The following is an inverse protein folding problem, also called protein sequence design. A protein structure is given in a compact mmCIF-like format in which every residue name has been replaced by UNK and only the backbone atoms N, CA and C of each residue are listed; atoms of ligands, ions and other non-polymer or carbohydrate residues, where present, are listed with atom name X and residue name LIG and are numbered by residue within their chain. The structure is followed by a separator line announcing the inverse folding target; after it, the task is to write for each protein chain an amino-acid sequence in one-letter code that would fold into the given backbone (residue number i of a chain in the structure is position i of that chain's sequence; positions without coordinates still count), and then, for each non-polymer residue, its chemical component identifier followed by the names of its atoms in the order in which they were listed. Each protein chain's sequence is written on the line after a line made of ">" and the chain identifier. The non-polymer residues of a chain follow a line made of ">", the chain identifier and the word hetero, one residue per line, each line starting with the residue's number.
data_IF_069036070969
#
_entry.id   IF_069036070969
#
_cell.length_a   1.000
_cell.length_b   1.000
_cell.length_c   1.000
_cell.angle_alpha   90.00
_cell.angle_beta   90.00
_cell.angle_gamma   90.00
#
_symmetry.space_group_name_H-M   'P 1'
#
loop_
_entity.id
_entity.type
_entity.pdbx_description
1 polymer ?
#
# COMPACT_ATOMS: atom_id res chain seq x y z
N UNK A 1 18.83 -7.83 4.98
CA UNK A 1 18.52 -6.94 5.28
C UNK A 1 19.19 -6.88 6.60
N UNK A 2 20.12 -6.46 7.58
CA UNK A 2 20.38 -6.22 8.94
C UNK A 2 19.11 -5.49 10.21
N UNK A 3 19.15 -6.04 10.70
CA UNK A 3 17.62 -5.42 11.56
C UNK A 3 17.86 -4.29 11.80
N UNK A 4 19.20 -3.85 12.15
CA UNK A 4 19.26 -1.91 12.97
C UNK A 4 18.71 -1.53 11.18
N UNK A 5 19.13 -1.58 9.97
CA UNK A 5 18.69 -0.83 8.70
C UNK A 5 17.35 -1.05 8.32
N UNK A 6 16.84 -2.18 9.02
CA UNK A 6 15.44 -2.27 8.65
C UNK A 6 14.60 -1.37 9.55
N UNK A 7 14.96 -1.40 10.82
CA UNK A 7 14.31 -0.16 11.55
C UNK A 7 14.83 0.77 11.37
N UNK A 8 15.68 1.31 11.06
CA UNK A 8 16.06 2.73 10.36
C UNK A 8 14.86 3.02 9.66
N UNK A 9 14.52 2.34 8.23
CA UNK A 9 14.13 2.44 7.22
C UNK A 9 11.98 2.52 7.76
N UNK A 10 12.36 1.69 8.52
CA UNK A 10 10.54 2.02 9.20
C UNK A 10 10.74 3.21 9.99
N UNK A 11 11.51 3.59 10.92
CA UNK A 11 11.51 5.01 11.41
C UNK A 11 11.23 6.12 10.25
N UNK A 12 11.99 5.99 9.17
CA UNK A 12 11.83 7.11 8.08
C UNK A 12 10.48 6.99 7.32
N UNK A 13 10.30 5.57 7.08
CA UNK A 13 8.63 5.40 6.62
C UNK A 13 7.86 6.26 7.59
N UNK A 14 7.65 5.85 8.80
CA UNK A 14 6.64 6.62 9.41
C UNK A 14 6.50 7.98 9.75
N UNK A 15 7.81 8.73 9.37
CA UNK A 15 8.04 10.18 9.84
C UNK A 15 7.55 10.67 8.84
N UNK A 16 7.95 10.52 7.62
CA UNK A 16 7.94 10.95 6.02
C UNK A 16 6.90 10.38 5.57
N UNK A 17 5.88 9.18 5.70
CA UNK A 17 4.62 9.48 5.00
C UNK A 17 3.74 9.91 5.95
N UNK A 18 2.29 10.47 5.10
CA UNK A 18 1.22 10.99 5.54
C UNK A 18 0.81 9.90 6.00
N UNK A 19 0.30 9.21 5.66
CA UNK A 19 -0.35 7.94 5.94
C UNK A 19 -0.51 7.16 7.46
N UNK A 20 0.95 6.70 7.31
CA UNK A 20 1.56 6.33 8.44
C UNK A 20 1.44 6.86 9.59
N UNK A 21 1.97 8.64 9.40
CA UNK A 21 2.18 9.69 10.42
C UNK A 21 0.73 9.57 11.18
N UNK A 22 -0.60 10.37 10.54
CA UNK A 22 -1.52 10.65 10.71
C UNK A 22 -2.63 10.28 9.92
N UNK A 23 -2.62 9.36 9.42
CA UNK A 23 -3.53 9.05 8.83
C UNK A 23 -4.86 7.82 9.35
N UNK A 24 -5.96 7.92 8.55
CA UNK A 24 -7.15 7.22 9.33
C UNK A 24 -7.24 5.57 9.03
N UNK A 25 -7.03 4.84 10.50
CA UNK A 25 -6.99 3.76 10.41
C UNK A 25 -8.49 2.87 9.88
N UNK A 26 -8.11 2.38 8.54
CA UNK A 26 -9.70 1.20 8.20
C UNK A 26 -8.74 -0.15 8.32
N UNK A 27 -9.72 -1.01 8.66
CA UNK A 27 -9.10 -2.08 8.66
C UNK A 27 -9.80 -2.56 7.05
N UNK A 28 -9.00 -3.57 6.54
CA UNK A 28 -9.34 -4.46 5.41
C UNK A 28 -9.87 -5.58 5.45
N UNK A 29 -8.76 -6.12 6.04
CA UNK A 29 -8.46 -8.21 6.52
C UNK A 29 -8.10 -8.00 7.80
N UNK A 30 -8.93 -9.18 8.26
CA UNK A 30 -8.12 -9.75 9.75
C UNK A 30 -7.11 -10.61 9.61
N UNK A 31 -7.24 -11.39 8.81
CA UNK A 31 -6.17 -12.49 8.36
C UNK A 31 -5.66 -12.57 7.19
N UNK A 32 -4.48 -12.52 6.63
CA UNK A 32 -3.72 -11.70 7.63
C UNK A 32 -4.26 -10.63 7.59
N UNK A 33 -3.34 -9.71 8.15
CA UNK A 33 -3.74 -8.36 8.80
C UNK A 33 -3.67 -7.31 7.69
N UNK A 34 -4.74 -6.76 6.94
CA UNK A 34 -4.60 -5.54 6.35
C UNK A 34 -5.29 -4.47 7.06
N UNK A 35 -4.48 -3.32 6.72
CA UNK A 35 -5.23 -2.12 6.76
C UNK A 35 -5.04 -1.10 5.94
N UNK A 36 -5.81 0.15 5.90
CA UNK A 36 -5.49 1.03 5.05
C UNK A 36 -5.40 2.48 5.66
N UNK A 37 -3.92 3.22 5.89
CA UNK A 37 -3.69 4.40 6.52
C UNK A 37 -4.43 5.47 5.74
N UNK A 38 -5.34 6.21 5.84
CA UNK A 38 -6.17 7.29 4.97
C UNK A 38 -5.81 8.08 5.23
N UNK A 39 -5.22 9.07 4.10
CA UNK A 39 -4.48 10.46 4.01
C UNK A 39 -5.77 11.31 3.44
N UNK A 40 -6.05 12.70 3.42
CA UNK A 40 -6.68 13.68 2.87
C UNK A 40 -5.92 13.63 1.09
N UNK A 41 -5.35 12.99 1.11
CA UNK A 41 -5.09 12.59 -0.61
C UNK A 41 -4.60 11.52 -1.34
N UNK A 42 -5.48 10.65 -2.31
CA UNK A 42 -5.12 9.25 -2.49
C UNK A 42 -3.81 8.99 -2.35
N UNK A 43 -2.85 9.50 -3.55
CA UNK A 43 -1.93 9.02 -3.48
C UNK A 43 -0.98 9.28 -2.37
N UNK A 44 -1.05 9.72 -0.75
CA UNK A 44 -0.87 9.62 0.42
C UNK A 44 -1.27 8.26 1.56
N UNK A 45 -2.06 8.18 1.02
CA UNK A 45 -3.02 6.47 1.12
C UNK A 45 -1.79 5.62 1.61
N UNK A 46 -1.81 4.79 2.25
CA UNK A 46 -0.74 3.65 2.91
C UNK A 46 -1.56 2.25 3.22
N UNK A 47 -1.00 1.27 2.46
CA UNK A 47 -1.67 0.57 2.71
C UNK A 47 -0.68 -0.86 3.04
N UNK A 48 -0.81 -1.64 4.68
CA UNK A 48 -0.03 -2.51 5.05
C UNK A 48 -0.48 -3.63 5.13
N UNK A 49 -0.01 -4.55 4.97
CA UNK A 49 -0.17 -6.07 5.15
C UNK A 49 0.39 -6.61 5.95
N UNK A 50 0.08 -7.74 6.71
CA UNK A 50 1.05 -8.62 7.44
C UNK A 50 0.40 -9.72 7.46
N UNK A 51 0.97 -10.65 7.15
CA UNK A 51 1.51 -11.88 6.98
C UNK A 51 2.31 -13.06 8.12
N UNK A 52 1.60 -13.01 8.94
CA UNK A 52 2.12 -14.32 10.17
C UNK A 52 2.43 -15.74 9.86
N UNK A 53 1.05 -15.89 8.71
CA UNK A 53 0.72 -17.65 8.87
C UNK A 53 1.79 -18.17 7.35
N UNK A 54 1.65 -18.70 6.73
CA UNK A 54 1.68 -19.49 5.37
C UNK A 54 1.66 -18.85 4.17
N UNK A 55 2.24 -18.95 2.95
CA UNK A 55 2.15 -18.61 1.71
C UNK A 55 0.72 -18.56 1.04
N UNK A 56 0.34 -17.10 0.56
CA UNK A 56 -1.05 -17.33 0.02
C UNK A 56 -1.75 -15.52 -1.11
N UNK A 57 -2.13 -16.10 -1.91
CA UNK A 57 -2.46 -14.95 -2.71
C UNK A 57 -3.86 -14.15 -1.75
N UNK A 58 -3.37 -13.19 -1.41
CA UNK A 58 -4.90 -12.25 -0.59
C UNK A 58 -5.25 -11.32 -2.12
N UNK A 59 -6.69 -11.46 -1.85
CA UNK A 59 -7.32 -10.47 -2.67
C UNK A 59 -8.28 -9.11 -1.45
N UNK A 60 -7.52 -8.17 -1.51
CA UNK A 60 -7.94 -7.13 -1.08
C UNK A 60 -9.47 -5.63 -1.79
N UNK A 61 -9.95 -5.52 -0.75
CA UNK A 61 -11.37 -4.31 -1.59
C UNK A 61 -10.57 -3.01 -1.18
N UNK A 62 -10.27 -2.13 -1.83
CA UNK A 62 -9.97 -0.42 -1.46
C UNK A 62 -11.12 0.17 -1.67
N UNK A 63 -11.47 0.30 0.20
CA UNK A 63 -12.60 1.57 0.01
C UNK A 63 -12.66 2.83 0.27
N UNK A 64 -11.11 3.01 -0.72
CA UNK A 64 -11.13 4.63 -1.28
C UNK A 64 -11.52 4.84 -2.09
N UNK A 65 -13.33 5.23 -2.40
CA UNK A 65 -13.49 5.62 -4.48
C UNK A 65 -12.93 6.60 -5.12
N UNK A 66 -11.67 7.40 -4.20
CA UNK A 66 -10.57 8.16 -5.01
C UNK A 66 -9.44 7.53 -5.20
N UNK A 67 -9.02 6.20 -5.11
CA UNK A 67 -8.36 5.67 -5.85
C UNK A 67 -8.86 4.90 -7.45
N UNK A 68 -8.01 5.82 -7.95
CA UNK A 68 -8.77 5.52 -9.60
C UNK A 68 -8.12 4.05 -9.98
N UNK A 69 -9.32 3.60 -10.97
CA UNK A 69 -8.81 2.13 -11.21
C UNK A 69 -7.61 2.17 -12.20
N UNK A 70 -6.90 1.19 -12.17
CA UNK A 70 -5.30 0.88 -12.78
C UNK A 70 -4.09 1.97 -12.16
N UNK A 71 -4.36 2.19 -10.86
CA UNK A 71 -3.31 3.09 -9.99
C UNK A 71 -2.55 1.76 -9.32
N UNK A 72 -0.94 2.40 -10.27
CA UNK A 72 0.03 1.62 -9.50
C UNK A 72 0.56 1.27 -8.08
N UNK A 73 0.00 0.48 -7.07
CA UNK A 73 0.81 0.21 -5.60
C UNK A 73 2.12 -0.36 -5.18
N UNK A 74 2.81 0.16 -5.05
CA UNK A 74 4.65 0.00 -4.74
C UNK A 74 5.43 -0.32 -3.64
N UNK A 75 5.18 -1.69 -3.88
CA UNK A 75 6.12 -1.96 -2.24
C UNK A 75 7.37 -1.08 -1.86
N UNK A 76 7.46 -0.48 -0.69
CA UNK A 76 8.36 0.11 -0.43
C UNK A 76 9.46 -0.30 0.08
N UNK A 77 9.39 -1.83 0.11
CA UNK A 77 10.55 -2.40 0.41
C UNK A 77 11.44 -3.10 -0.48
N UNK A 78 10.09 -3.76 -1.70
CA UNK A 78 10.99 -4.80 -2.44
C UNK A 78 11.04 -3.97 -3.81
N UNK A 79 9.97 -2.48 -4.29
CA UNK A 79 9.61 -2.27 -4.89
C UNK A 79 8.70 -2.69 -6.08
N UNK A 80 8.44 -3.89 -5.67
CA UNK A 80 7.56 -4.99 -6.67
C UNK A 80 5.99 -3.95 -6.92
N UNK A 81 5.66 -4.00 -7.99
CA UNK A 81 4.36 -3.51 -8.10
C UNK A 81 3.13 -4.05 -8.62
N UNK A 82 1.91 -3.76 -7.92
CA UNK A 82 0.74 -3.82 -7.71
C UNK A 82 -0.37 -3.01 -8.91
N UNK A 83 -1.53 -3.20 -9.32
CA UNK A 83 -2.17 -2.76 -9.51
C UNK A 83 -4.02 -2.53 -9.00
N UNK A 84 -4.30 -1.84 -8.83
CA UNK A 84 -5.84 -1.78 -8.64
C UNK A 84 -6.88 -2.05 -9.90
N UNK A 85 -7.16 -3.32 -9.77
CA UNK A 85 -8.61 -3.53 -10.73
C UNK A 85 -9.53 -3.98 -10.53
N UNK A 86 -10.93 -2.94 -10.66
CA UNK A 86 -11.89 -3.09 -10.55
C UNK A 86 -11.82 -2.81 -8.66
N UNK A 87 -11.46 -1.41 -8.38
CA UNK A 87 -11.39 -1.21 -6.86
C UNK A 87 -10.71 -2.59 -5.49
N UNK A 88 -10.11 -3.85 -6.77
CA UNK A 88 -9.40 -4.79 -5.56
C UNK A 88 -7.94 -4.92 -6.13
N UNK A 89 -7.08 -5.54 -5.25
CA UNK A 89 -5.92 -6.09 -5.40
C UNK A 89 -5.49 -6.87 -5.26
N UNK A 90 -4.70 -7.88 -6.05
CA UNK A 90 -4.81 -8.86 -5.97
C UNK A 90 -2.58 -9.18 -5.45
N UNK A 91 -2.74 -9.62 -3.69
CA UNK A 91 -1.10 -9.50 -3.21
C UNK A 91 -1.07 -11.22 -2.91
N UNK A 92 -0.05 -11.76 -4.00
CA UNK A 92 1.24 -12.38 -3.21
C UNK A 92 1.68 -12.38 -2.28
N UNK A 93 1.38 -13.11 -1.03
CA UNK A 93 2.04 -12.58 0.39
C UNK A 93 2.52 -14.32 0.85
N UNK A 94 4.17 -14.01 0.75
CA UNK A 94 5.39 -15.24 1.14
C UNK A 94 4.30 -15.81 2.89
N UNK A 95 5.14 -16.99 3.01
CA UNK A 95 4.67 -16.82 4.71
C UNK A 95 5.82 -15.96 5.54
N UNK A 96 5.11 -15.50 6.50
CA UNK A 96 6.35 -14.93 7.76
C UNK A 96 6.44 -13.02 6.93
N UNK A 97 5.81 -12.79 6.13
CA UNK A 97 5.80 -11.61 5.55
C UNK A 97 5.03 -10.35 5.56
N UNK A 98 5.68 -9.27 5.01
CA UNK A 98 4.50 -8.28 4.86
C UNK A 98 4.81 -7.18 3.83
N UNK A 99 4.08 -6.12 3.24
CA UNK A 99 4.09 -5.25 2.20
C UNK A 99 3.55 -3.85 2.69
N UNK A 100 3.94 -2.66 2.08
CA UNK A 100 3.44 -1.93 2.67
C UNK A 100 3.44 -1.00 1.39
N UNK A 101 2.59 -0.36 0.91
CA UNK A 101 1.80 -0.52 -0.58
C UNK A 101 1.87 0.95 -0.79
N UNK A 102 2.18 1.91 -1.69
CA UNK A 102 1.97 3.40 -1.89
C UNK A 102 1.33 3.39 -3.03
N UNK A 103 0.16 4.19 -3.45
CA UNK A 103 -0.04 4.32 -4.64
C UNK A 103 1.04 5.40 -5.18
N UNK A 104 1.40 5.14 -6.50
CA UNK A 104 1.67 6.04 -7.51
C UNK A 104 0.79 6.67 -8.41
N UNK A 105 1.15 7.81 -9.13
CA UNK A 105 0.83 8.54 -9.91
C UNK A 105 1.04 7.96 -11.24
N UNK A 106 -0.09 7.33 -11.83
CA UNK A 106 0.62 6.63 -13.31
C UNK A 106 0.61 7.82 -14.37
N UNK A 107 1.58 7.80 -15.26
CA UNK A 107 1.96 8.74 -15.86
C UNK A 107 2.57 8.06 -17.56
N UNK A 108 1.45 8.58 -18.52
CA UNK A 108 1.60 8.22 -19.92
C UNK A 108 1.97 9.23 -20.66
N UNK A 109 2.94 10.01 -20.81
CA UNK A 109 2.92 10.81 -21.92
C UNK A 109 2.47 11.83 -21.39
N UNK A 110 2.39 13.12 -21.53
CA UNK A 110 1.43 14.30 -20.96
C UNK A 110 -0.16 13.82 -19.99
N UNK A 111 -0.30 12.62 -19.97
CA UNK A 111 -1.31 12.01 -19.15
C UNK A 111 -1.56 12.03 -17.56
N UNK A 112 -1.50 12.01 -17.04
CA UNK A 112 -1.30 12.06 -15.30
C UNK A 112 -3.26 11.67 -14.86
N UNK A 113 -2.83 9.99 -14.33
CA UNK A 113 -4.31 9.47 -13.62
C UNK A 113 -4.84 10.35 -13.17
N UNK A 114 -4.01 11.36 -11.76
CA UNK A 114 -4.38 11.93 -10.81
C UNK A 114 -4.52 13.36 -11.26
N UNK A 115 -4.95 13.80 -12.11
CA UNK A 115 -4.77 15.18 -13.00
C UNK A 115 -5.77 16.60 -11.92
N UNK A 116 -6.85 15.88 -12.00
CA UNK A 116 -8.16 16.31 -11.46
C UNK A 116 -8.44 15.92 -9.97
N UNK A 117 -7.39 15.33 -9.53
CA UNK A 117 -7.77 15.37 -7.90
C UNK A 117 -6.87 16.29 -6.96
#
# INVERSE_FOLDING_TARGET
>A
VDLFEFYKKMIRLRRTDPGLRFGEFVLLNDSPLAFLRKAPHPLQNTIVVVNPGEEKVLVLSIPDGKIMNTTPLVDVFSGERFHVDGGVVKLPLPARSFRILKPEDLRVGKYRLYKRI
#
